data_IF_528711314535
#
_entry.id   IF_528711314535
#
_cell.length_a   1.000
_cell.length_b   1.000
_cell.length_c   1.000
_cell.angle_alpha   90.00
_cell.angle_beta   90.00
_cell.angle_gamma   90.00
#
_symmetry.space_group_name_H-M   'P 1'
#
loop_
_entity.id
_entity.type
_entity.pdbx_description
1 polymer ?
#
# COMPACT_ATOMS: atom_id res chain seq x y z
N UNK A 1 -7.02 -36.96 -4.36
CA UNK A 1 -6.65 -36.60 -3.01
C UNK A 1 -6.63 -35.23 -2.93
N UNK A 2 -7.60 -34.59 -2.27
CA UNK A 2 -7.59 -32.93 -2.39
C UNK A 2 -6.67 -32.33 -2.17
N UNK A 3 -6.02 -32.88 -0.64
CA UNK A 3 -4.58 -31.86 -0.41
C UNK A 3 -3.66 -31.87 -1.80
N UNK A 4 -3.44 -33.17 -2.49
CA UNK A 4 -2.98 -32.84 -3.94
C UNK A 4 -3.24 -31.95 -4.92
N UNK A 5 -4.57 -31.49 -5.29
CA UNK A 5 -4.73 -30.37 -6.12
C UNK A 5 -4.11 -29.23 -5.08
N UNK A 6 -4.89 -29.33 -3.77
CA UNK A 6 -4.59 -27.93 -3.14
C UNK A 6 -3.15 -27.67 -3.22
N UNK A 7 -2.19 -28.55 -3.12
CA UNK A 7 -0.51 -28.38 -3.72
C UNK A 7 -0.34 -27.91 -5.03
N UNK A 8 -0.70 -28.34 -6.08
CA UNK A 8 -0.75 -28.06 -7.39
C UNK A 8 -1.50 -26.65 -7.57
N UNK A 9 -2.36 -26.35 -7.04
CA UNK A 9 -3.01 -24.94 -7.28
C UNK A 9 -2.07 -24.00 -6.62
N UNK A 10 -1.45 -24.42 -5.22
CA UNK A 10 -0.53 -23.49 -4.61
C UNK A 10 0.81 -23.32 -5.59
N UNK A 11 1.58 -24.08 -5.85
CA UNK A 11 2.69 -24.04 -6.96
C UNK A 11 2.09 -23.09 -7.96
N UNK A 12 1.15 -23.43 -8.03
CA UNK A 12 0.68 -22.96 -9.79
C UNK A 12 0.48 -21.06 -9.64
N UNK A 13 -0.43 -20.66 -8.29
CA UNK A 13 -0.57 -19.55 -7.94
C UNK A 13 0.71 -19.08 -7.53
N UNK A 14 2.44 -19.43 -7.02
CA UNK A 14 3.20 -19.28 -6.76
C UNK A 14 4.09 -18.53 -8.06
N UNK A 15 4.01 -19.26 -8.97
CA UNK A 15 4.24 -19.53 -10.33
C UNK A 15 3.60 -18.28 -11.08
N UNK A 16 2.72 -17.93 -11.22
CA UNK A 16 2.08 -16.79 -11.45
C UNK A 16 2.45 -15.11 -10.50
N UNK A 17 2.80 -15.39 -9.05
CA UNK A 17 3.38 -14.39 -8.19
C UNK A 17 4.41 -13.90 -8.91
N UNK A 18 5.68 -14.88 -9.09
CA UNK A 18 6.92 -14.80 -9.28
C UNK A 18 6.79 -14.13 -10.91
N UNK A 19 6.23 -15.08 -12.17
CA UNK A 19 6.32 -14.65 -13.01
C UNK A 19 5.63 -13.60 -13.85
N UNK A 20 4.44 -13.87 -13.08
CA UNK A 20 3.21 -12.68 -13.54
C UNK A 20 3.11 -11.66 -13.97
N UNK A 21 4.34 -10.92 -13.41
CA UNK A 21 4.85 -9.24 -13.98
C UNK A 21 5.18 -9.31 -15.20
N UNK A 22 5.95 -10.18 -15.35
CA UNK A 22 6.48 -10.83 -16.92
C UNK A 22 5.36 -11.06 -17.90
N UNK A 23 4.37 -11.41 -17.56
CA UNK A 23 3.18 -11.62 -18.23
C UNK A 23 2.17 -11.15 -18.42
N UNK A 24 1.77 -9.86 -17.41
CA UNK A 24 0.84 -8.56 -17.28
C UNK A 24 0.27 -9.07 -16.84
N UNK A 25 0.20 -10.40 -15.80
CA UNK A 25 -0.78 -10.34 -14.58
C UNK A 25 -0.47 -9.90 -13.32
N UNK A 26 -1.67 -9.38 -12.54
CA UNK A 26 -1.39 -8.78 -11.83
C UNK A 26 -1.72 -10.12 -10.15
N UNK A 27 -0.76 -9.59 -8.85
CA UNK A 27 -0.92 -10.78 -8.07
C UNK A 27 -2.22 -10.54 -7.36
N UNK A 28 -3.48 -9.44 -7.38
CA UNK A 28 -4.70 -10.09 -7.46
C UNK A 28 -5.79 -11.26 -8.44
N UNK A 29 -5.19 -10.62 -9.87
CA UNK A 29 -5.92 -11.52 -10.90
C UNK A 29 -5.20 -13.35 -10.38
N UNK A 30 -3.68 -13.39 -10.13
CA UNK A 30 -3.04 -14.46 -9.74
C UNK A 30 -4.06 -15.63 -8.69
N UNK A 31 -4.61 -13.99 -7.60
CA UNK A 31 -5.56 -14.50 -6.43
C UNK A 31 -6.25 -15.38 -6.70
N UNK A 32 -7.20 -14.32 -8.00
CA UNK A 32 -8.76 -14.60 -8.20
C UNK A 32 -8.89 -16.10 -9.25
N UNK A 33 -7.62 -16.14 -9.66
CA UNK A 33 -7.21 -17.36 -10.87
C UNK A 33 -7.25 -18.69 -9.80
N UNK A 34 -6.62 -18.28 -8.75
CA UNK A 34 -6.26 -19.46 -7.58
C UNK A 34 -7.62 -20.17 -6.99
N UNK A 35 -8.86 -19.17 -6.30
CA UNK A 35 -9.74 -19.48 -5.87
C UNK A 35 -10.73 -19.73 -7.39
N UNK A 36 -10.77 -19.81 -8.14
CA UNK A 36 -11.33 -20.39 -9.03
C UNK A 36 -11.30 -21.66 -9.40
N UNK A 37 -9.83 -21.88 -9.35
CA UNK A 37 -8.82 -22.93 -9.59
C UNK A 37 -9.51 -24.32 -8.15
N UNK A 38 -9.23 -23.94 -7.00
CA UNK A 38 -10.08 -23.91 -5.78
C UNK A 38 -11.66 -24.70 -6.03
N UNK A 39 -12.58 -23.68 -6.44
CA UNK A 39 -13.38 -23.93 -7.00
C UNK A 39 -13.89 -24.95 -7.90
N UNK A 40 -13.64 -24.76 -8.91
CA UNK A 40 -13.53 -25.97 -10.15
C UNK A 40 -13.24 -27.41 -9.46
N UNK A 41 -11.86 -27.62 -8.74
CA UNK A 41 -11.85 -29.07 -8.32
C UNK A 41 -12.71 -29.13 -7.32
N UNK A 42 -13.37 -28.81 -6.83
CA UNK A 42 -14.39 -28.90 -5.33
C UNK A 42 -13.67 -29.13 -4.15
N UNK A 43 -12.12 -28.56 -4.06
CA UNK A 43 -11.45 -28.55 -2.50
C UNK A 43 -11.76 -27.08 -1.78
N UNK A 44 -12.39 -26.36 -2.68
CA UNK A 44 -13.02 -25.75 -1.96
C UNK A 44 -14.69 -25.16 -2.02
N UNK A 45 -15.58 -25.78 -1.51
CA UNK A 45 -17.04 -25.53 -2.09
C UNK A 45 -17.37 -23.97 -1.91
N UNK A 46 -18.30 -23.55 -2.76
CA UNK A 46 -19.09 -22.26 -2.76
C UNK A 46 -19.46 -21.49 -1.91
N UNK A 47 -20.16 -22.46 -0.66
CA UNK A 47 -20.61 -21.95 0.82
C UNK A 47 -19.68 -21.92 1.53
N UNK A 48 -18.28 -22.95 1.62
CA UNK A 48 -17.43 -22.60 2.56
C UNK A 48 -16.87 -20.93 1.94
N UNK A 49 -17.00 -20.52 1.40
CA UNK A 49 -16.31 -19.08 0.84
C UNK A 49 -17.26 -18.02 0.89
N UNK A 50 -18.79 -18.24 0.82
CA UNK A 50 -19.54 -17.07 1.24
C UNK A 50 -19.90 -17.37 2.98
N UNK A 51 -19.67 -18.46 3.72
CA UNK A 51 -19.51 -18.36 5.39
C UNK A 51 -18.41 -17.57 5.80
N UNK A 52 -17.32 -17.72 4.77
CA UNK A 52 -15.92 -16.92 5.70
C UNK A 52 -16.15 -15.62 5.86
N UNK A 53 -17.12 -15.41 7.24
CA UNK A 53 -16.99 -13.26 6.98
C UNK A 53 -15.99 -12.63 7.49
N UNK A 54 -14.50 -13.42 8.00
CA UNK A 54 -13.35 -12.80 8.13
C UNK A 54 -12.85 -12.47 6.93
N UNK A 55 -13.09 -12.96 5.53
CA UNK A 55 -12.21 -12.69 4.40
C UNK A 55 -13.17 -11.65 3.99
N UNK A 56 -15.03 -11.61 3.97
CA UNK A 56 -15.64 -10.17 3.74
C UNK A 56 -15.40 -9.40 4.78
N UNK A 57 -15.21 -9.73 6.08
CA UNK A 57 -15.02 -8.05 6.30
C UNK A 57 -14.15 -7.50 6.29
N UNK A 58 -12.64 -8.21 6.10
CA UNK A 58 -11.67 -8.28 5.46
C UNK A 58 -11.51 -7.08 4.28
N UNK A 59 -12.17 -7.78 3.35
CA UNK A 59 -12.54 -7.04 1.91
C UNK A 59 -13.36 -5.80 2.17
N UNK A 60 -14.30 -6.01 2.65
CA UNK A 60 -15.25 -4.42 2.92
C UNK A 60 -14.59 -3.84 3.40
N UNK A 61 -14.03 -3.51 5.02
CA UNK A 61 -13.00 -3.15 5.85
C UNK A 61 -12.12 -2.00 4.34
N UNK A 62 -11.31 -2.73 3.95
CA UNK A 62 -10.10 -2.62 3.17
C UNK A 62 -10.55 -1.47 2.01
N UNK A 63 -11.45 -2.24 1.37
CA UNK A 63 -12.16 -1.07 0.24
C UNK A 63 -12.85 -0.01 0.59
N UNK A 64 -13.31 0.50 1.66
CA UNK A 64 -14.18 1.28 2.59
C UNK A 64 -12.87 2.73 2.53
N UNK A 65 -11.41 2.00 3.47
CA UNK A 65 -10.56 2.55 4.03
C UNK A 65 -9.89 3.13 2.67
N UNK A 66 -9.14 2.36 1.50
CA UNK A 66 -8.91 2.41 0.47
C UNK A 66 -8.94 3.46 -0.54
N UNK A 67 -10.69 3.65 -0.66
CA UNK A 67 -11.33 4.21 -1.30
C UNK A 67 -11.74 5.80 -0.40
N UNK A 68 -11.44 5.97 0.60
CA UNK A 68 -11.78 7.30 1.09
C UNK A 68 -10.24 8.08 1.24
N UNK A 69 -9.22 7.24 1.18
CA UNK A 69 -8.08 7.61 1.35
C UNK A 69 -7.45 8.45 -0.54
N UNK A 70 -7.96 7.09 -1.26
CA UNK A 70 -7.94 7.08 -2.70
C UNK A 70 -8.52 9.12 -3.13
N UNK A 71 -9.80 9.34 -2.61
CA UNK A 71 -10.47 10.38 -2.49
C UNK A 71 -10.18 11.67 -2.07
N UNK A 72 -9.55 11.55 -0.81
CA UNK A 72 -9.22 12.38 -0.06
C UNK A 72 -7.56 13.09 -0.76
N UNK A 73 -6.86 12.08 -1.49
CA UNK A 73 -5.96 12.49 -2.41
C UNK A 73 -5.92 13.28 -3.80
N UNK A 74 -7.30 12.37 -3.91
CA UNK A 74 -7.67 13.06 -5.47
C UNK A 74 -8.64 14.62 -5.50
N UNK A 75 -8.88 14.94 -3.88
CA UNK A 75 -9.09 16.31 -3.64
C UNK A 75 -8.14 17.13 -3.35
N UNK A 76 -7.29 16.67 -3.50
CA UNK A 76 -5.76 17.57 -3.50
C UNK A 76 -5.52 17.74 -1.37
N UNK A 77 -6.32 17.35 -0.84
CA UNK A 77 -6.22 17.19 1.00
C UNK A 77 -4.78 17.02 1.25
N UNK A 78 -4.28 16.30 0.62
CA UNK A 78 -2.94 15.49 0.93
C UNK A 78 -2.07 16.87 0.86
N UNK A 79 -1.92 17.08 -0.55
CA UNK A 79 -1.16 18.19 -1.21
C UNK A 79 -1.39 19.37 -0.29
N UNK A 80 -2.40 20.19 -0.38
CA UNK A 80 -2.56 21.31 0.32
C UNK A 80 -1.63 21.30 1.83
N UNK A 81 -2.27 20.14 2.65
CA UNK A 81 -1.86 19.90 3.78
C UNK A 81 0.07 20.46 3.73
N UNK A 82 -0.19 19.41 2.75
CA UNK A 82 1.80 19.10 2.53
C UNK A 82 2.34 20.60 2.49
N UNK A 83 1.85 21.38 1.52
CA UNK A 83 2.23 22.46 1.35
C UNK A 83 2.36 23.44 2.05
N UNK A 84 1.48 23.55 3.25
CA UNK A 84 1.29 24.34 4.12
C UNK A 84 2.29 24.00 5.37
N UNK A 85 2.40 22.77 5.35
CA UNK A 85 3.21 22.43 6.87
C UNK A 85 4.63 23.09 5.91
N UNK A 86 5.06 22.12 4.83
CA UNK A 86 6.35 22.54 3.93
C UNK A 86 6.88 24.40 3.98
N UNK A 87 5.88 25.08 4.23
CA UNK A 87 5.43 26.15 4.09
C UNK A 87 6.25 27.23 5.80
N UNK A 88 5.50 26.12 6.44
CA UNK A 88 5.52 26.74 8.18
C UNK A 88 7.07 26.13 8.23
N UNK A 89 7.60 25.08 8.05
CA UNK A 89 8.83 24.38 8.40
C UNK A 89 9.91 25.00 7.33
N UNK A 90 9.86 25.86 6.19
CA UNK A 90 10.65 26.60 5.66
C UNK A 90 10.98 28.56 6.19
N UNK A 91 9.87 28.31 6.86
CA UNK A 91 9.22 30.04 7.85
C UNK A 91 10.43 29.64 8.81
N UNK A 92 10.66 28.59 9.12
CA UNK A 92 11.18 28.36 10.88
C UNK A 92 12.90 28.83 10.04
N UNK A 93 13.60 28.55 8.75
CA UNK A 93 14.71 29.17 8.55
C UNK A 93 15.75 27.95 9.21
N UNK A 94 15.39 27.08 9.22
CA UNK A 94 16.03 25.97 9.24
C UNK A 94 16.43 25.25 8.07
N UNK A 95 18.12 24.48 8.22
CA UNK A 95 18.73 23.85 6.57
C UNK A 95 17.93 22.49 6.51
N UNK A 96 18.07 22.08 5.38
CA UNK A 96 17.13 21.24 4.62
C UNK A 96 17.76 19.83 5.21
N UNK A 97 18.68 19.85 6.29
CA UNK A 97 18.97 18.79 6.87
C UNK A 97 17.85 18.09 8.45
N UNK A 98 17.42 19.05 9.41
CA UNK A 98 16.68 18.76 10.02
C UNK A 98 15.35 18.49 9.77
N UNK A 99 14.89 19.42 8.76
CA UNK A 99 13.43 19.38 8.16
C UNK A 99 13.37 17.92 7.80
N UNK A 100 14.93 17.26 7.26
CA UNK A 100 14.48 15.73 6.45
C UNK A 100 14.62 14.79 7.51
N UNK A 101 15.13 14.85 8.61
CA UNK A 101 15.26 14.32 9.84
C UNK A 101 14.06 14.67 10.71
N UNK A 102 13.32 15.89 10.99
CA UNK A 102 12.06 15.77 11.66
C UNK A 102 10.40 14.86 10.39
N UNK A 103 10.76 15.22 9.63
CA UNK A 103 9.87 14.75 8.33
C UNK A 103 9.76 12.73 8.09
N UNK A 104 11.35 12.79 8.42
CA UNK A 104 11.17 11.48 8.51
C UNK A 104 10.81 10.28 9.65
N UNK A 105 11.15 11.11 10.75
CA UNK A 105 10.94 10.83 12.07
C UNK A 105 9.46 10.82 12.41
N UNK A 106 8.61 11.81 11.76
CA UNK A 106 7.16 11.75 11.67
C UNK A 106 6.54 10.87 10.78
N UNK A 107 7.24 10.05 9.65
CA UNK A 107 6.81 9.60 8.69
C UNK A 107 6.35 8.48 9.57
N UNK A 108 7.74 7.94 10.20
CA UNK A 108 7.91 6.71 10.67
C UNK A 108 7.04 6.45 11.84
N UNK A 109 6.62 7.47 12.90
CA UNK A 109 5.79 7.89 13.67
C UNK A 109 4.26 7.08 13.12
N UNK A 110 3.64 8.17 11.78
CA UNK A 110 2.55 7.68 11.37
C UNK A 110 2.19 6.67 11.00
N UNK A 111 3.20 5.49 10.60
CA UNK A 111 3.59 4.26 10.17
C UNK A 111 2.64 3.77 11.07
N UNK A 112 2.86 3.94 12.37
CA UNK A 112 2.11 2.86 13.51
C UNK A 112 0.69 3.11 13.37
N UNK A 113 0.16 4.40 12.79
CA UNK A 113 -1.16 4.99 13.12
C UNK A 113 -2.04 4.45 12.08
N UNK A 114 -1.66 3.32 10.88
CA UNK A 114 -2.21 2.98 9.77
C UNK A 114 -2.27 1.52 9.60
N UNK A 115 -3.34 1.19 9.39
CA UNK A 115 -3.52 -0.75 9.47
C UNK A 115 -2.76 -1.43 8.24
N UNK A 116 -2.40 -0.37 7.34
CA UNK A 116 -2.00 -1.07 6.14
C UNK A 116 -0.97 -0.50 5.35
N UNK A 117 0.17 -0.97 5.03
CA UNK A 117 1.47 -0.54 4.17
C UNK A 117 0.81 0.11 2.78
N UNK A 118 0.20 -0.53 1.66
CA UNK A 118 -0.30 0.37 1.37
C UNK A 118 -1.56 1.62 1.29
N UNK A 119 -2.05 1.43 1.80
CA UNK A 119 -2.48 2.28 2.45
C UNK A 119 -1.97 4.03 3.09
N UNK A 120 -0.80 3.29 3.69
CA UNK A 120 0.11 4.29 4.59
C UNK A 120 1.05 5.09 3.07
N UNK A 121 1.62 4.23 1.91
CA UNK A 121 1.81 4.73 0.77
C UNK A 121 1.01 5.78 -0.11
N UNK A 122 0.21 5.10 -0.67
CA UNK A 122 -1.32 5.88 -1.06
C UNK A 122 -1.25 7.46 -0.73
N UNK A 123 -1.62 7.40 1.13
CA UNK A 123 -2.03 8.16 1.59
C UNK A 123 -0.85 9.80 1.81
N UNK A 124 0.40 8.94 2.50
CA UNK A 124 1.35 10.15 2.46
C UNK A 124 2.71 10.20 1.88
N UNK A 125 2.86 9.45 0.91
CA UNK A 125 4.09 9.27 0.28
C UNK A 125 4.28 10.19 -0.50
N UNK A 126 2.97 10.77 -1.29
CA UNK A 126 3.36 11.82 -2.42
C UNK A 126 3.49 13.54 -1.48
N UNK A 127 2.47 13.50 -0.47
CA UNK A 127 2.70 14.92 0.53
C UNK A 127 4.12 14.72 1.10
N UNK A 128 4.52 13.88 1.85
CA UNK A 128 6.03 13.91 2.11
C UNK A 128 7.06 14.47 1.54
N UNK A 129 7.33 13.52 0.28
CA UNK A 129 8.00 13.90 -0.92
C UNK A 129 7.94 15.44 -1.46
N UNK A 130 6.70 15.99 -1.41
CA UNK A 130 6.33 17.28 -1.24
C UNK A 130 7.06 18.20 -0.31
N UNK A 131 6.28 17.87 0.71
CA UNK A 131 7.31 19.05 1.93
C UNK A 131 8.99 18.58 1.74
N UNK A 132 9.35 17.32 1.45
CA UNK A 132 11.22 17.52 1.65
C UNK A 132 11.40 18.72 0.12
N UNK A 133 10.73 18.12 -1.02
CA UNK A 133 11.53 18.71 -2.22
C UNK A 133 11.21 20.56 -1.93
N UNK A 134 10.20 20.80 -1.41
CA UNK A 134 9.82 22.39 -1.10
C UNK A 134 10.91 22.90 0.11
N UNK A 135 11.55 22.01 0.96
CA UNK A 135 12.66 22.27 2.29
C UNK A 135 13.93 22.22 1.46
N UNK A 136 14.61 21.81 0.17
CA UNK A 136 15.57 21.92 -0.54
C UNK A 136 16.18 20.91 -0.37
N UNK A 137 15.61 19.73 0.25
CA UNK A 137 16.13 18.31 -0.07
C UNK A 137 16.73 17.50 -1.37
N UNK A 138 17.70 17.03 -1.44
CA UNK A 138 17.75 15.98 -2.61
C UNK A 138 17.15 15.34 -3.17
N UNK A 139 16.12 15.85 -4.63
CA UNK A 139 15.25 14.70 -4.74
C UNK A 139 15.34 12.79 -4.41
N UNK A 140 16.83 12.96 -5.21
CA UNK A 140 16.82 11.30 -4.62
C UNK A 140 17.06 10.57 -3.21
N UNK A 141 17.39 11.53 -2.35
CA UNK A 141 17.46 11.20 -0.87
C UNK A 141 16.21 11.62 -0.12
N UNK A 142 15.41 12.52 -0.74
CA UNK A 142 13.68 12.25 -0.36
C UNK A 142 13.00 10.77 -0.68
N UNK A 143 13.16 10.81 -2.07
CA UNK A 143 12.43 9.39 -2.38
C UNK A 143 12.90 7.93 -1.75
N UNK A 144 14.31 7.93 -1.46
CA UNK A 144 15.14 6.87 -0.91
C UNK A 144 14.53 6.60 0.66
N UNK A 145 14.69 7.56 1.23
CA UNK A 145 14.57 7.54 2.48
C UNK A 145 12.81 7.56 2.81
N UNK A 146 12.24 7.99 2.15
CA UNK A 146 10.42 7.69 2.00
C UNK A 146 10.58 6.33 1.91
N UNK A 147 10.95 6.10 1.00
CA UNK A 147 10.66 4.41 0.52
C UNK A 147 11.02 3.74 1.24
N UNK A 148 11.91 4.06 1.93
CA UNK A 148 12.58 2.92 3.26
C UNK A 148 11.53 2.70 4.01
N UNK A 149 11.14 3.72 4.69
CA UNK A 149 10.29 4.00 5.81
C UNK A 149 9.28 3.55 5.63
N UNK A 150 8.92 3.38 4.25
CA UNK A 150 7.31 2.88 4.42
C UNK A 150 7.32 0.94 4.09
N UNK A 151 8.84 0.10 3.90
CA UNK A 151 8.71 -1.16 3.63
C UNK A 151 8.64 -1.61 5.02
#
# INVERSE_FOLDING_TARGET
RPETAMLIILFFMLGLWIFGPRIGVSAGVAAMMGLSALMVTGVLPWEECLNNKGAWDTLMWFAILTGMAGQLNVMGVTAHFSSAVGDALTALNLGWQPVWAILCCTYFAMHYVFASQTGHVAALYSGFLAMLLSAGVPSMLAALSLCWLSS
#
